data_IF_455906252575
#
_entry.id   IF_455906252575
#
_cell.length_a   1.000
_cell.length_b   1.000
_cell.length_c   1.000
_cell.angle_alpha   90.00
_cell.angle_beta   90.00
_cell.angle_gamma   90.00
#
_symmetry.space_group_name_H-M   'P 1'
#
loop_
_entity.id
_entity.type
_entity.pdbx_description
1 polymer ?
#
# COMPACT_ATOMS: atom_id res chain seq x y z
N UNK A 1 4.53 6.73 -13.99
CA UNK A 1 3.08 7.57 -14.56
C UNK A 1 2.68 8.50 -12.97
N UNK A 2 1.75 8.15 -12.57
CA UNK A 2 1.20 8.49 -11.28
C UNK A 2 2.12 8.61 -10.15
N UNK A 3 2.72 7.82 -10.10
CA UNK A 3 4.06 7.25 -8.55
C UNK A 3 4.76 8.82 -8.99
N UNK A 4 5.40 8.77 -10.28
CA UNK A 4 6.56 9.77 -11.16
C UNK A 4 5.91 11.33 -10.61
N UNK A 5 5.12 11.06 -10.80
CA UNK A 5 3.87 12.81 -10.40
C UNK A 5 3.68 12.58 -9.65
N UNK A 6 3.31 11.73 -8.46
CA UNK A 6 3.66 11.83 -7.65
C UNK A 6 4.25 11.83 -6.56
N UNK A 7 5.65 11.92 -7.00
CA UNK A 7 6.93 12.65 -6.61
C UNK A 7 7.00 13.93 -6.66
N UNK A 8 6.29 14.79 -7.15
CA UNK A 8 6.50 16.34 -7.84
C UNK A 8 5.37 16.74 -7.46
N UNK A 9 4.31 16.22 -6.93
CA UNK A 9 2.77 16.39 -6.47
C UNK A 9 2.06 15.59 -5.19
N UNK A 10 2.76 15.53 -4.30
CA UNK A 10 2.08 14.53 -3.26
C UNK A 10 0.70 14.57 -3.57
N UNK A 11 -0.15 15.66 -3.21
CA UNK A 11 -1.53 16.02 -3.21
C UNK A 11 -2.41 15.02 -4.79
N UNK A 12 -1.56 14.45 -5.75
CA UNK A 12 -2.29 13.72 -6.81
C UNK A 12 -3.16 12.50 -5.57
N UNK A 13 -2.24 11.90 -4.52
CA UNK A 13 -2.70 10.85 -4.24
C UNK A 13 -3.69 10.80 -3.30
N UNK A 14 -3.91 11.99 -2.67
CA UNK A 14 -5.13 12.18 -1.71
C UNK A 14 -6.23 12.37 -2.84
N UNK A 15 -6.16 12.79 -3.96
CA UNK A 15 -7.48 12.66 -4.83
C UNK A 15 -8.17 11.26 -5.03
N UNK A 16 -9.41 11.13 -4.50
CA UNK A 16 -10.22 9.94 -4.68
C UNK A 16 -10.18 9.02 -6.05
N UNK A 17 -10.30 9.99 -7.13
CA UNK A 17 -9.74 8.63 -7.95
C UNK A 17 -8.27 8.18 -8.64
N UNK A 18 -7.75 9.20 -8.32
CA UNK A 18 -6.45 8.26 -8.71
C UNK A 18 -5.93 7.34 -6.77
N UNK A 19 -6.48 7.20 -6.00
CA UNK A 19 -6.88 6.35 -4.77
C UNK A 19 -7.55 4.96 -5.52
N UNK A 20 -8.99 5.30 -6.10
CA UNK A 20 -9.57 4.37 -6.88
C UNK A 20 -8.81 4.09 -7.71
N UNK A 21 -8.42 4.38 -8.81
CA UNK A 21 -7.21 4.01 -9.70
C UNK A 21 -6.20 2.90 -8.98
N UNK A 22 -5.61 3.32 -8.68
CA UNK A 22 -4.36 2.79 -7.63
C UNK A 22 -4.65 1.10 -6.67
N UNK A 23 -6.16 1.56 -6.14
CA UNK A 23 -6.70 0.25 -5.93
C UNK A 23 -7.20 -1.01 -6.95
N UNK A 24 -8.29 -0.59 -7.98
CA UNK A 24 -7.98 -1.24 -9.14
C UNK A 24 -6.86 -1.98 -9.92
N UNK A 25 -5.95 -1.01 -10.03
CA UNK A 25 -4.49 -1.79 -10.83
C UNK A 25 -3.55 -2.62 -10.05
N UNK A 26 -3.87 -2.49 -8.68
CA UNK A 26 -3.74 -3.34 -7.18
C UNK A 26 -4.19 -4.75 -7.50
N UNK A 27 -5.61 -4.82 -7.13
CA UNK A 27 -6.24 -6.00 -7.59
C UNK A 27 -6.46 -6.60 -8.90
N UNK A 28 -6.56 -5.94 -10.29
CA UNK A 28 -5.74 -6.42 -11.16
C UNK A 28 -4.60 -7.20 -11.32
N UNK A 29 -3.75 -6.93 -10.69
CA UNK A 29 -2.29 -7.55 -10.87
C UNK A 29 -1.99 -8.75 -9.48
N UNK A 30 -3.35 -8.30 -8.69
CA UNK A 30 -3.42 -9.71 -7.92
C UNK A 30 -3.86 -11.25 -8.13
N UNK A 31 -5.13 -10.47 -9.25
CA UNK A 31 -6.32 -11.74 -10.21
C UNK A 31 -5.14 -11.89 -10.83
N UNK A 32 -4.13 -11.27 -11.56
CA UNK A 32 -3.59 -12.11 -12.52
C UNK A 32 -2.07 -12.83 -11.71
N UNK A 33 -1.52 -12.61 -10.33
CA UNK A 33 -0.82 -13.59 -9.98
C UNK A 33 -1.36 -14.66 -9.41
N UNK A 34 -1.80 -14.82 -9.07
CA UNK A 34 -3.12 -15.94 -8.86
C UNK A 34 -3.41 -16.80 -10.24
N UNK A 35 -3.62 -16.31 -11.23
CA UNK A 35 -4.20 -16.89 -12.60
C UNK A 35 -2.59 -17.38 -12.80
N UNK A 36 -1.85 -16.68 -13.28
CA UNK A 36 -0.09 -16.86 -13.81
C UNK A 36 0.49 -17.91 -12.80
N UNK A 37 0.91 -17.35 -11.21
CA UNK A 37 1.56 -18.35 -10.24
C UNK A 37 3.00 -17.76 -10.95
N UNK A 38 4.24 -18.57 -10.56
CA UNK A 38 5.56 -18.32 -10.85
C UNK A 38 5.94 -17.64 -11.87
N UNK A 39 5.36 -17.70 -13.14
CA UNK A 39 5.36 -16.20 -14.20
C UNK A 39 5.57 -14.98 -14.16
N UNK A 40 4.19 -14.67 -13.03
CA UNK A 40 4.44 -13.06 -12.62
C UNK A 40 4.99 -12.67 -12.11
N UNK A 41 6.59 -13.47 -11.40
CA UNK A 41 7.69 -12.89 -11.19
C UNK A 41 8.26 -11.72 -12.10
N UNK A 42 8.57 -11.84 -13.29
CA UNK A 42 8.65 -11.19 -14.41
C UNK A 42 8.21 -9.40 -13.84
N UNK A 43 6.54 -9.79 -14.01
CA UNK A 43 5.96 -8.29 -13.43
C UNK A 43 6.35 -7.86 -12.22
N UNK A 44 6.41 -8.50 -11.18
CA UNK A 44 6.70 -8.05 -9.85
C UNK A 44 7.85 -7.62 -9.81
N UNK A 45 8.91 -8.27 -10.62
CA UNK A 45 10.30 -7.56 -10.69
C UNK A 45 10.36 -5.75 -11.11
N UNK A 46 9.21 -5.63 -12.23
CA UNK A 46 9.05 -4.28 -12.98
C UNK A 46 8.56 -3.24 -11.91
N UNK A 47 7.19 -3.79 -11.11
CA UNK A 47 6.36 -3.16 -10.43
C UNK A 47 6.47 -2.97 -8.75
N UNK A 48 7.44 -3.70 -8.40
CA UNK A 48 7.93 -4.17 -6.89
C UNK A 48 8.48 -2.80 -6.15
N UNK A 49 9.12 -2.28 -6.50
CA UNK A 49 9.72 -0.86 -5.87
C UNK A 49 8.50 0.22 -5.47
N UNK A 50 7.70 0.72 -6.89
CA UNK A 50 7.04 1.16 -6.74
C UNK A 50 5.70 0.92 -6.27
N UNK A 51 4.95 -0.20 -6.23
CA UNK A 51 4.30 -0.67 -4.98
C UNK A 51 4.90 -0.53 -3.70
N UNK A 52 5.72 -0.92 -2.82
CA UNK A 52 6.52 -0.42 -2.06
C UNK A 52 6.57 1.07 -1.15
N UNK A 53 7.08 1.62 -2.59
CA UNK A 53 7.01 2.92 -2.35
C UNK A 53 5.64 3.51 -2.14
N UNK A 54 4.40 3.10 -2.81
CA UNK A 54 2.94 2.89 -2.75
C UNK A 54 2.83 2.93 -1.32
N UNK A 55 3.40 1.63 -0.67
CA UNK A 55 2.07 1.51 0.59
C UNK A 55 3.06 2.90 1.74
N UNK A 56 4.27 2.96 1.40
CA UNK A 56 5.19 3.60 2.46
C UNK A 56 4.04 5.52 2.50
N UNK A 57 3.92 6.20 1.49
CA UNK A 57 3.10 7.52 1.07
C UNK A 57 1.77 7.25 1.35
N UNK A 58 1.05 6.28 1.17
CA UNK A 58 -0.10 6.12 1.69
C UNK A 58 -0.50 5.37 2.93
N UNK A 59 0.41 4.85 3.95
CA UNK A 59 0.61 5.02 5.03
C UNK A 59 0.98 6.36 5.97
N UNK A 60 1.54 7.31 5.44
CA UNK A 60 2.16 8.70 5.82
C UNK A 60 0.76 9.36 5.68
N UNK A 61 -0.04 9.14 4.80
CA UNK A 61 -1.70 9.93 4.26
C UNK A 61 -2.63 9.15 5.07
N UNK A 62 -2.70 8.02 5.41
CA UNK A 62 -3.38 7.46 6.31
C UNK A 62 -3.72 8.13 7.98
N UNK A 63 -1.82 8.48 8.22
CA UNK A 63 -1.48 9.24 9.50
C UNK A 63 -1.45 10.35 9.61
N UNK A 64 -1.51 11.21 8.64
CA UNK A 64 -1.57 12.64 8.32
C UNK A 64 -3.33 13.18 8.68
N UNK A 65 -4.50 12.23 7.45
CA UNK A 65 -5.77 12.02 7.60
C UNK A 65 -6.48 11.93 8.61
N UNK A 66 -5.82 11.56 9.51
CA UNK A 66 -6.17 11.03 11.21
C UNK A 66 -6.01 12.28 11.65
N UNK A 67 -4.49 12.92 11.80
CA UNK A 67 -4.75 13.82 12.50
C UNK A 67 -4.94 15.30 12.10
N UNK A 68 -5.65 15.24 10.82
CA UNK A 68 -6.18 16.22 10.51
C UNK A 68 -7.36 16.45 10.86
N UNK A 69 -8.51 15.46 10.86
CA UNK A 69 -9.79 14.96 11.11
C UNK A 69 -9.65 15.03 12.69
N UNK A 70 -8.58 14.61 13.70
CA UNK A 70 -8.71 14.83 15.23
C UNK A 70 -8.65 16.77 15.16
N UNK A 71 -7.76 17.23 14.39
CA UNK A 71 -7.38 18.73 14.18
C UNK A 71 -9.01 19.28 13.96
N UNK A 72 -9.86 18.68 13.49
CA UNK A 72 -11.26 19.77 12.83
C UNK A 72 -12.12 19.18 14.20
N UNK A 73 -12.21 18.98 15.83
CA UNK A 73 -12.67 18.81 16.72
C UNK A 73 -13.33 17.09 16.70
N UNK A 74 -13.03 16.70 15.51
CA UNK A 74 -13.71 15.25 15.73
C UNK A 74 -12.84 14.30 16.49
N UNK A 75 -13.83 13.55 17.64
CA UNK A 75 -13.51 12.82 18.69
C UNK A 75 -12.63 11.90 17.60
N UNK A 76 -11.51 11.05 18.40
CA UNK A 76 -10.48 10.52 17.71
C UNK A 76 -11.33 9.23 17.19
N UNK A 77 -12.20 8.31 18.01
CA UNK A 77 -12.75 7.09 17.77
C UNK A 77 -13.29 7.43 16.21
N UNK A 78 -13.92 8.51 15.94
CA UNK A 78 -14.09 8.72 14.86
C UNK A 78 -13.17 9.35 13.56
N UNK A 79 -12.16 9.97 13.70
CA UNK A 79 -11.20 10.07 13.17
C UNK A 79 -10.55 9.19 12.27
N UNK A 80 -10.36 8.36 12.86
CA UNK A 80 -10.34 6.49 11.97
C UNK A 80 -10.71 5.96 11.57
N UNK A 81 -11.96 6.64 11.24
CA UNK A 81 -13.30 5.84 10.45
C UNK A 81 -13.83 6.90 9.33
N UNK A 82 -13.50 7.83 8.97
CA UNK A 82 -13.73 8.75 8.27
C UNK A 82 -13.37 7.64 6.13
N UNK A 83 -14.38 8.27 5.38
CA UNK A 83 -14.33 7.61 4.36
C UNK A 83 -13.06 8.23 3.40
N UNK A 84 -12.44 9.22 3.62
CA UNK A 84 -11.05 9.23 3.39
C UNK A 84 -10.17 8.25 3.83
N UNK A 85 -10.14 8.24 5.24
CA UNK A 85 -8.75 7.50 5.93
C UNK A 85 -9.49 5.95 5.52
N UNK A 86 -10.24 5.43 5.30
CA UNK A 86 -10.83 4.15 4.78
C UNK A 86 -10.61 4.08 3.59
N UNK A 87 -10.94 5.18 2.63
CA UNK A 87 -10.08 4.51 1.16
C UNK A 87 -8.49 5.03 1.11
N UNK A 88 -7.93 5.82 1.60
CA UNK A 88 -6.62 5.66 1.64
C UNK A 88 -5.72 3.88 2.62
N UNK A 89 -6.25 3.32 3.14
CA UNK A 89 -6.08 2.23 3.82
C UNK A 89 -6.66 1.26 2.96
N UNK A 90 -7.75 1.52 1.98
CA UNK A 90 -8.05 0.56 0.98
C UNK A 90 -6.40 0.06 -0.19
N UNK A 91 -5.71 1.35 -0.33
CA UNK A 91 -4.59 1.07 -1.23
C UNK A 91 -3.16 0.24 -0.39
N UNK A 92 -3.45 0.48 0.58
CA UNK A 92 -2.43 -0.09 1.71
C UNK A 92 -2.19 -1.17 1.66
N UNK A 93 -3.94 -1.84 1.74
CA UNK A 93 -4.61 -3.59 1.99
C UNK A 93 -4.43 -4.37 0.37
N UNK A 94 -4.46 -3.89 -0.23
CA UNK A 94 -4.56 -4.17 -1.90
C UNK A 94 -2.76 -4.17 -1.77
N UNK A 95 -1.95 -3.46 -1.52
CA UNK A 95 -0.37 -3.86 -1.63
C UNK A 95 -0.31 -5.13 -0.94
N UNK A 96 -0.44 -5.25 0.38
CA UNK A 96 -0.26 -6.36 0.98
C UNK A 96 -1.19 -7.56 0.58
N UNK A 97 -2.20 -7.52 -0.40
CA UNK A 97 -2.81 -8.79 -0.86
C UNK A 97 -1.96 -9.30 -1.76
N UNK A 98 -1.64 -7.96 -2.51
CA UNK A 98 -0.59 -8.25 -4.11
C UNK A 98 0.51 -9.09 -3.78
N UNK A 99 1.23 -8.53 -2.36
CA UNK A 99 2.82 -9.34 -1.80
C UNK A 99 2.34 -10.44 -1.32
N UNK A 100 1.41 -10.66 -0.60
CA UNK A 100 1.07 -12.06 -0.33
C UNK A 100 0.92 -12.95 -1.44
N UNK A 101 -0.02 -12.50 -2.57
CA UNK A 101 -0.31 -13.37 -3.90
C UNK A 101 1.05 -14.12 -4.37
N UNK A 102 1.70 -12.77 -4.41
CA UNK A 102 3.32 -13.05 -4.57
C UNK A 102 4.23 -14.77 -4.03
N UNK A 103 3.98 -13.96 -3.05
CA UNK A 103 4.75 -14.73 -1.94
C UNK A 103 4.39 -16.18 -2.16
N UNK A 104 2.92 -16.41 -2.47
CA UNK A 104 2.38 -17.75 -2.63
C UNK A 104 2.89 -18.51 -3.96
N UNK A 105 2.77 -17.51 -4.88
CA UNK A 105 3.21 -17.99 -6.56
C UNK A 105 4.03 -18.00 -6.38
N UNK A 106 5.25 -17.67 -6.07
CA UNK A 106 6.99 -17.79 -6.38
C UNK A 106 7.48 -18.87 -6.08
N UNK A 107 7.83 -20.01 -6.84
CA UNK A 107 8.65 -21.16 -6.69
C UNK A 107 10.32 -20.78 -6.27
N UNK A 108 10.77 -19.30 -6.53
CA UNK A 108 12.19 -18.98 -6.59
C UNK A 108 12.28 -18.69 -4.99
N UNK A 109 12.15 -19.31 -3.98
CA UNK A 109 11.92 -19.18 -2.35
C UNK A 109 13.69 -18.07 -2.25
N UNK A 110 14.90 -18.44 -2.93
CA UNK A 110 16.20 -17.89 -2.68
C UNK A 110 15.86 -16.31 -3.24
N UNK A 111 15.49 -16.31 -4.40
CA UNK A 111 15.32 -14.18 -5.15
C UNK A 111 14.38 -14.11 -4.43
N UNK A 112 13.29 -14.37 -3.56
CA UNK A 112 12.18 -14.00 -2.90
C UNK A 112 12.97 -13.18 -1.20
N UNK A 113 13.40 -14.49 -0.80
CA UNK A 113 14.06 -14.03 0.71
C UNK A 113 15.14 -12.73 0.48
N UNK A 114 16.03 -13.08 -0.74
CA UNK A 114 17.37 -12.04 -0.76
C UNK A 114 16.86 -10.73 -1.36
N UNK A 115 16.21 -10.57 -2.03
CA UNK A 115 15.79 -9.38 -3.04
C UNK A 115 14.08 -8.81 -2.69
N UNK A 116 13.10 -9.48 -2.12
CA UNK A 116 12.06 -8.89 -1.64
C UNK A 116 11.83 -8.64 -0.38
N UNK A 117 11.98 -9.87 0.48
CA UNK A 117 11.85 -10.08 1.75
C UNK A 117 12.31 -8.59 2.67
N UNK A 118 13.53 -8.38 2.39
CA UNK A 118 13.90 -7.20 3.10
C UNK A 118 13.17 -5.68 2.77
N UNK A 119 12.95 -5.65 1.82
CA UNK A 119 12.50 -4.12 1.08
C UNK A 119 10.67 -4.52 1.99
N UNK A 120 10.17 -5.25 1.69
CA UNK A 120 8.58 -5.57 2.40
C UNK A 120 9.38 -5.46 4.04
N UNK A 121 9.72 -5.86 4.47
CA UNK A 121 9.92 -5.66 5.96
C UNK A 121 9.95 -4.90 6.62
N UNK A 122 11.33 -3.58 6.03
CA UNK A 122 11.22 -1.99 6.13
C UNK A 122 10.23 -0.91 5.48
N UNK A 123 9.26 -1.55 4.67
CA UNK A 123 8.02 -0.63 4.09
C UNK A 123 7.16 -1.05 5.77
N UNK A 124 7.04 -2.40 6.00
CA UNK A 124 5.64 -2.58 6.50
C UNK A 124 6.46 -2.72 8.16
N UNK A 125 6.74 -3.90 8.97
CA UNK A 125 6.95 -3.67 10.19
C UNK A 125 7.82 -2.20 10.68
N UNK A 126 8.31 -1.49 9.93
CA UNK A 126 8.77 0.13 10.17
C UNK A 126 7.88 0.62 9.93
N UNK A 127 6.59 0.47 9.39
CA UNK A 127 5.34 1.55 9.24
C UNK A 127 4.37 1.32 10.42
N UNK A 128 4.11 -0.36 10.92
CA UNK A 128 3.68 -0.80 11.90
C UNK A 128 4.06 -0.13 13.20
N UNK A 129 5.37 -0.63 13.41
CA UNK A 129 6.18 0.32 14.66
C UNK A 129 5.68 1.51 14.86
N UNK A 130 5.70 2.23 14.03
CA UNK A 130 5.93 3.79 14.11
C UNK A 130 4.09 4.16 13.73
N UNK A 131 2.82 3.58 13.47
CA UNK A 131 1.72 3.93 13.68
C UNK A 131 1.27 3.93 15.23
N UNK A 132 0.17 4.60 15.14
CA UNK A 132 -0.57 4.72 16.41
C UNK A 132 -1.45 3.93 16.11
N UNK A 133 -2.19 2.99 17.64
CA UNK A 133 -2.82 1.42 17.47
C UNK A 133 -4.34 2.08 16.44
N UNK A 134 -4.88 3.01 16.48
CA UNK A 134 -6.02 3.82 15.32
C UNK A 134 -5.00 4.25 13.64
N UNK A 135 -4.03 3.81 14.00
CA UNK A 135 -3.86 4.25 12.21
C UNK A 135 -3.02 2.84 11.62
N UNK A 136 -3.11 1.67 12.92
CA UNK A 136 -2.54 0.70 12.32
C UNK A 136 -3.25 -0.12 11.46
N UNK A 137 -2.91 -0.95 10.41
CA UNK A 137 -3.73 -1.65 9.55
C UNK A 137 -4.11 -2.75 10.33
N UNK A 138 -5.63 -2.94 10.63
CA UNK A 138 -6.49 -3.92 11.02
C UNK A 138 -7.07 -4.91 10.33
#
# INVERSE_FOLDING_TARGET
AILTSARQDPAILKQPETTRRLSHLLKTNTAVCHSLGHPFGVQMQRIFLDTMQMYRAYSDLVSAAIKEAAASGMAAQHSSKTTVVKSLRSVKRETLLLSEAFVVATDDVNTLLSSYVPSMMDAILGDYARNEPDARDA
#
